data_IF_231365130127
#
_entry.id   IF_231365130127
#
_cell.length_a   1.000
_cell.length_b   1.000
_cell.length_c   1.000
_cell.angle_alpha   90.00
_cell.angle_beta   90.00
_cell.angle_gamma   90.00
#
_symmetry.space_group_name_H-M   'P 1'
#
loop_
_entity.id
_entity.type
_entity.pdbx_description
1 polymer ?
#
# COMPACT_ATOMS: atom_id res chain seq x y z
N UNK A 1 -13.00 27.71 13.65
CA UNK A 1 -12.92 25.71 13.49
C UNK A 1 -11.24 25.48 12.72
N UNK A 2 -10.12 25.62 13.76
CA UNK A 2 -8.63 25.59 12.78
C UNK A 2 -9.00 23.21 12.78
N UNK A 3 -9.45 23.01 11.78
CA UNK A 3 -8.90 21.20 11.53
C UNK A 3 -7.73 20.91 11.69
N UNK A 4 -7.02 20.46 12.66
CA UNK A 4 -5.79 19.72 12.83
C UNK A 4 -5.50 18.45 12.05
N UNK A 5 -4.82 18.73 11.38
CA UNK A 5 -4.66 17.23 10.78
C UNK A 5 -4.12 16.34 11.71
N UNK A 6 -4.80 14.98 11.30
CA UNK A 6 -4.41 14.13 12.63
C UNK A 6 -3.13 12.91 12.15
N UNK A 7 -2.96 12.25 12.92
CA UNK A 7 -2.08 10.94 13.06
C UNK A 7 -2.01 10.15 11.50
N UNK A 8 -3.59 10.16 11.47
CA UNK A 8 -4.21 9.01 10.89
C UNK A 8 -3.48 9.34 9.25
N UNK A 9 -3.81 11.01 8.89
CA UNK A 9 -3.32 11.03 7.38
C UNK A 9 -1.59 11.21 7.37
N UNK A 10 -0.96 11.20 8.36
CA UNK A 10 0.45 11.04 7.92
C UNK A 10 1.08 9.44 7.95
N UNK A 11 0.09 8.58 8.29
CA UNK A 11 0.38 6.85 8.21
C UNK A 11 -0.47 6.44 6.55
N UNK A 12 -1.10 7.12 6.09
CA UNK A 12 -1.99 7.33 4.93
C UNK A 12 -0.53 7.78 3.56
N UNK A 13 -0.34 8.95 4.43
CA UNK A 13 1.12 9.21 3.35
C UNK A 13 2.40 8.22 3.45
N UNK A 14 2.82 8.27 4.58
CA UNK A 14 3.63 7.22 4.75
C UNK A 14 3.41 5.65 4.28
N UNK A 15 2.11 5.21 4.00
CA UNK A 15 1.90 4.33 3.08
C UNK A 15 1.77 4.32 2.06
N UNK A 16 1.45 5.41 1.38
CA UNK A 16 1.98 5.77 -0.24
C UNK A 16 3.29 5.91 -0.72
N UNK A 17 4.09 6.35 0.35
CA UNK A 17 5.61 6.23 0.19
C UNK A 17 6.09 4.89 -0.42
N UNK A 18 5.63 4.15 0.76
CA UNK A 18 5.88 3.07 0.80
C UNK A 18 5.44 2.29 -0.38
N UNK A 19 4.26 2.64 -1.00
CA UNK A 19 3.85 2.52 -2.24
C UNK A 19 4.49 2.25 -3.59
N UNK A 20 5.01 3.37 -3.39
CA UNK A 20 6.34 4.00 -4.60
C UNK A 20 7.19 3.37 -4.43
N UNK A 21 7.91 3.27 -3.39
CA UNK A 21 8.94 2.21 -3.06
C UNK A 21 8.71 0.94 -3.29
N UNK A 22 7.69 0.32 -3.21
CA UNK A 22 7.19 -1.23 -3.84
C UNK A 22 7.20 -0.73 -5.29
N UNK A 23 6.57 -0.47 -5.82
CA UNK A 23 6.37 -0.10 -7.36
C UNK A 23 7.53 0.01 -8.03
N UNK A 24 8.64 0.75 -7.77
CA UNK A 24 10.05 0.93 -7.92
C UNK A 24 10.96 -0.79 -7.74
N UNK A 25 10.65 -1.58 -6.49
CA UNK A 25 11.39 -2.57 -6.10
C UNK A 25 10.34 -3.60 -7.43
N UNK A 26 9.25 -3.68 -7.51
CA UNK A 26 8.53 -4.60 -8.84
C UNK A 26 9.34 -4.13 -9.67
N UNK A 27 10.08 -2.86 -10.24
CA UNK A 27 10.47 -3.41 -11.38
C UNK A 27 11.69 -4.27 -11.97
N UNK A 28 12.61 -4.94 -10.33
CA UNK A 28 13.05 -5.64 -10.09
C UNK A 28 12.86 -7.15 -10.11
N UNK A 29 11.34 -7.31 -10.16
CA UNK A 29 10.62 -8.93 -9.83
C UNK A 29 10.78 -9.81 -11.58
N UNK A 30 11.22 -10.99 -11.69
CA UNK A 30 11.34 -11.77 -12.92
C UNK A 30 9.96 -11.52 -13.77
N UNK A 31 8.84 -11.91 -13.37
CA UNK A 31 7.63 -11.85 -14.60
C UNK A 31 6.66 -10.83 -13.43
N UNK A 32 6.43 -10.08 -14.38
CA UNK A 32 5.67 -8.53 -14.25
C UNK A 32 4.37 -8.66 -14.53
N UNK A 33 2.91 -8.01 -13.91
CA UNK A 33 2.09 -8.10 -13.83
C UNK A 33 1.19 -6.35 -13.69
N UNK A 34 1.06 -6.12 -15.25
CA UNK A 34 0.52 -4.84 -15.00
C UNK A 34 -0.22 -4.08 -13.66
N UNK A 35 -1.29 -5.23 -14.14
CA UNK A 35 -2.26 -4.85 -12.57
C UNK A 35 -2.00 -4.16 -11.07
N UNK A 36 -0.76 -5.34 -10.71
CA UNK A 36 0.28 -4.79 -9.90
C UNK A 36 0.31 -3.46 -9.85
N UNK A 37 0.94 -2.64 -10.93
CA UNK A 37 1.19 -1.32 -10.73
C UNK A 37 0.20 -0.70 -10.59
N UNK A 38 -0.81 -0.29 -11.94
CA UNK A 38 -2.14 -0.16 -11.10
C UNK A 38 -2.40 0.35 -9.99
N UNK A 39 -2.65 -1.11 -9.10
CA UNK A 39 -3.01 -1.07 -8.09
C UNK A 39 -1.87 0.03 -6.64
N UNK A 40 -0.65 -0.05 -7.02
CA UNK A 40 0.13 0.81 -6.62
C UNK A 40 0.18 2.18 -6.93
N UNK A 41 0.04 2.54 -8.27
CA UNK A 41 -0.48 3.86 -8.38
C UNK A 41 -1.68 4.51 -7.69
N UNK A 42 -3.05 3.40 -7.96
CA UNK A 42 -4.39 3.91 -7.36
C UNK A 42 -4.02 4.01 -6.36
N UNK A 43 -3.03 3.07 -5.28
CA UNK A 43 -2.78 3.41 -3.53
C UNK A 43 -2.21 5.20 -3.43
N UNK A 44 -0.85 5.38 -4.75
CA UNK A 44 -0.67 6.73 -4.38
C UNK A 44 -1.63 7.96 -4.74
N UNK A 45 -2.51 8.15 -5.79
CA UNK A 45 -3.63 8.70 -5.91
C UNK A 45 -4.52 8.75 -5.00
N UNK A 46 -5.01 7.84 -4.46
CA UNK A 46 -6.10 8.07 -3.05
C UNK A 46 -5.30 8.73 -2.29
N UNK A 47 -4.48 8.30 -1.75
CA UNK A 47 -3.82 9.24 -0.96
C UNK A 47 -3.10 10.52 -1.23
N UNK A 48 -3.18 10.95 -2.55
CA UNK A 48 -2.97 12.42 -2.40
C UNK A 48 -4.64 13.18 -2.74
N UNK A 49 -5.22 12.30 -2.93
CA UNK A 49 -6.98 12.64 -2.93
C UNK A 49 -7.17 12.72 -1.56
N UNK A 50 -6.59 12.00 -0.42
CA UNK A 50 -7.14 11.98 1.14
C UNK A 50 -6.40 13.80 1.33
N UNK A 51 -5.70 13.89 0.74
CA UNK A 51 -5.22 15.78 1.23
C UNK A 51 -6.39 16.17 0.35
N UNK A 52 -7.15 16.64 -0.63
CA UNK A 52 -8.05 16.96 -0.78
C UNK A 52 -9.20 17.06 -0.15
N UNK A 53 -9.71 15.53 0.28
CA UNK A 53 -10.85 15.18 0.52
C UNK A 53 -11.25 15.50 2.22
N UNK A 54 -9.93 15.38 2.71
CA UNK A 54 -9.95 15.49 4.30
C UNK A 54 -10.67 16.40 4.70
N UNK A 55 -11.35 17.35 4.23
CA UNK A 55 -12.19 18.62 4.41
C UNK A 55 -13.34 18.62 4.45
N UNK A 56 -13.80 17.52 3.89
CA UNK A 56 -15.65 17.55 2.71
C UNK A 56 -16.37 16.45 3.35
N UNK A 57 -15.18 15.13 3.86
CA UNK A 57 -16.71 14.63 4.76
C UNK A 57 -15.55 13.20 6.00
N UNK A 58 -16.29 12.95 6.40
CA UNK A 58 -15.12 12.59 7.77
C UNK A 58 -15.18 11.03 7.32
N UNK A 59 -16.43 10.48 5.98
CA UNK A 59 -16.43 9.41 6.05
C UNK A 59 -15.93 8.53 4.84
N UNK A 60 -15.46 9.79 4.40
CA UNK A 60 -14.77 9.36 2.67
C UNK A 60 -13.52 8.90 3.39
N UNK A 61 -12.87 10.07 4.41
CA UNK A 61 -11.62 10.40 4.65
C UNK A 61 -11.53 8.97 5.60
N UNK A 62 -12.14 8.35 5.97
CA UNK A 62 -11.97 6.87 6.48
C UNK A 62 -12.42 5.53 5.47
N UNK A 63 -12.60 5.74 4.22
CA UNK A 63 -12.38 4.41 3.37
C UNK A 63 -11.46 4.71 2.80
N UNK A 64 -10.73 5.96 2.51
CA UNK A 64 -9.52 5.80 1.58
C UNK A 64 -8.49 4.73 2.66
N UNK A 65 -8.25 5.02 3.50
CA UNK A 65 -6.85 3.84 4.31
C UNK A 65 -7.80 2.63 3.82
N UNK A 66 -8.68 2.20 4.02
CA UNK A 66 -9.50 0.87 3.85
C UNK A 66 -9.46 0.46 2.21
N UNK A 67 -9.11 1.04 1.71
CA UNK A 67 -9.49 1.04 0.17
C UNK A 67 -7.71 0.65 -0.08
N UNK A 68 -6.86 1.89 0.39
CA UNK A 68 -5.39 1.64 0.26
C UNK A 68 -5.16 0.04 0.46
N UNK A 69 -5.10 0.19 2.01
CA UNK A 69 -4.79 -1.57 2.15
C UNK A 69 -5.41 -3.06 1.30
N UNK A 70 -6.86 -2.59 0.13
CA UNK A 70 -6.98 -3.69 -0.01
C UNK A 70 -6.12 -3.59 -1.31
N UNK A 71 -6.51 -2.30 -1.93
CA UNK A 71 -5.46 -2.57 -3.51
C UNK A 71 -4.05 -2.63 -3.18
N UNK A 72 -2.90 -2.35 -1.76
CA UNK A 72 -2.14 -3.19 -1.63
C UNK A 72 -1.83 -4.69 -1.61
N UNK A 73 -3.11 -5.16 -0.60
CA UNK A 73 -3.18 -6.81 -0.58
C UNK A 73 -3.96 -7.42 -2.05
N UNK A 74 -4.06 -6.35 -2.62
CA UNK A 74 -4.28 -6.96 -4.26
C UNK A 74 -2.71 -6.86 -4.80
N UNK A 75 -2.28 -6.00 -4.78
CA UNK A 75 -0.92 -5.76 -5.42
C UNK A 75 0.23 -7.17 -5.13
N UNK A 76 -0.16 -7.76 -4.00
CA UNK A 76 0.75 -9.24 -3.43
C UNK A 76 0.35 -10.41 -4.10
N UNK A 77 -1.12 -10.49 -3.70
CA UNK A 77 -1.72 -11.79 -4.32
C UNK A 77 -1.69 -12.22 -5.81
N UNK A 78 -2.12 -10.98 -6.22
CA UNK A 78 -1.33 -10.70 -7.48
C UNK A 78 0.08 -11.15 -8.79
N UNK A 79 0.80 -10.50 -7.33
CA UNK A 79 2.18 -10.52 -7.48
C UNK A 79 2.53 -11.50 -7.62
N UNK A 80 2.10 -12.64 -6.46
CA UNK A 80 2.31 -13.92 -6.47
C UNK A 80 1.70 -14.75 -7.23
N UNK A 81 0.52 -14.62 -7.85
CA UNK A 81 -0.06 -16.00 -8.93
C UNK A 81 1.32 -15.76 -10.31
N UNK A 82 1.99 -14.89 -10.35
CA UNK A 82 2.89 -14.94 -11.39
C UNK A 82 4.57 -15.97 -10.92
N UNK A 83 4.45 -15.44 -9.78
CA UNK A 83 5.70 -16.53 -8.97
C UNK A 83 5.47 -17.52 -8.41
N UNK A 84 4.20 -18.25 -8.33
CA UNK A 84 3.78 -19.49 -7.63
C UNK A 84 5.20 -20.83 -8.67
N UNK A 85 5.59 -20.43 -9.28
CA UNK A 85 6.32 -21.44 -10.75
C UNK A 85 7.68 -21.25 -9.96
N UNK A 86 7.84 -20.40 -9.79
CA UNK A 86 9.36 -20.04 -9.56
C UNK A 86 10.01 -20.00 -8.29
N UNK A 87 8.85 -20.28 -7.15
CA UNK A 87 9.06 -20.62 -5.92
C UNK A 87 8.90 -21.94 -5.71
N UNK A 88 8.06 -22.87 -6.32
CA UNK A 88 7.84 -23.74 -6.55
C UNK A 88 9.26 -24.18 -6.77
N UNK A 89 10.18 -24.10 -8.09
CA UNK A 89 11.37 -24.39 -8.72
C UNK A 89 12.50 -23.97 -7.80
N UNK A 90 12.23 -22.83 -6.84
CA UNK A 90 13.77 -22.71 -5.95
C UNK A 90 12.98 -23.86 -4.64
N UNK A 91 12.15 -24.51 -4.44
CA UNK A 91 12.13 -25.57 -3.29
C UNK A 91 12.30 -26.80 -4.05
N UNK A 92 11.88 -26.71 -5.07
CA UNK A 92 12.80 -27.99 -5.52
C UNK A 92 14.13 -28.09 -5.84
N UNK A 93 14.81 -26.60 -5.92
CA UNK A 93 16.45 -26.83 -5.86
C UNK A 93 16.60 -26.74 -7.24
N UNK A 94 15.87 -26.51 -8.59
CA UNK A 94 15.69 -26.39 -9.48
C UNK A 94 16.06 -24.81 -9.93
N UNK A 95 15.86 -24.01 -9.49
CA UNK A 95 17.06 -22.38 -9.19
C UNK A 95 16.75 -21.81 -7.98
N UNK A 96 17.61 -20.78 -7.83
CA UNK A 96 18.83 -20.05 -6.79
C UNK A 96 17.46 -19.29 -6.31
N UNK A 97 17.55 -19.49 -4.93
CA UNK A 97 17.07 -18.06 -4.12
C UNK A 97 16.94 -16.49 -4.65
N UNK A 98 17.80 -16.13 -5.56
CA UNK A 98 18.02 -15.22 -6.09
C UNK A 98 17.19 -14.81 -7.04
N UNK A 99 16.26 -15.88 -7.39
CA UNK A 99 15.32 -15.46 -8.53
C UNK A 99 14.03 -15.19 -8.06
N UNK A 100 14.06 -15.15 -7.01
CA UNK A 100 12.70 -14.50 -5.96
C UNK A 100 12.88 -13.38 -5.29
N UNK A 101 14.04 -13.72 -4.75
CA UNK A 101 14.63 -12.26 -3.89
C UNK A 101 13.94 -10.87 -3.91
N UNK A 102 13.91 -10.87 -5.08
CA UNK A 102 13.27 -9.04 -5.66
C UNK A 102 12.04 -9.40 -5.06
N UNK A 103 11.06 -10.37 -5.24
CA UNK A 103 9.87 -9.99 -5.21
C UNK A 103 9.60 -10.48 -4.09
N UNK A 104 10.29 -11.08 -2.73
CA UNK A 104 10.36 -11.19 -1.55
C UNK A 104 10.47 -9.67 -0.99
N UNK A 105 11.02 -9.06 -1.19
CA UNK A 105 12.04 -7.99 -0.89
C UNK A 105 10.22 -7.20 -1.09
N UNK A 106 9.47 -6.93 -2.85
CA UNK A 106 8.94 -6.59 -2.94
C UNK A 106 7.53 -6.73 -2.07
N UNK A 107 7.45 -7.70 -2.14
CA UNK A 107 5.84 -8.47 -0.75
C UNK A 107 6.26 -7.86 0.81
N UNK A 108 7.26 -7.62 1.01
CA UNK A 108 7.62 -7.11 2.65
C UNK A 108 7.22 -5.46 2.65
N UNK A 109 7.53 -4.91 1.93
CA UNK A 109 7.28 -3.30 1.68
C UNK A 109 5.84 -3.30 1.09
N UNK A 110 5.40 -4.14 0.31
CA UNK A 110 3.59 -3.79 -0.04
C UNK A 110 2.98 -4.46 1.09
N UNK A 111 3.24 -5.23 2.09
CA UNK A 111 3.01 -5.99 3.63
C UNK A 111 2.88 -4.48 4.39
N UNK A 112 4.15 -4.17 4.54
CA UNK A 112 4.62 -2.97 5.45
C UNK A 112 3.50 -1.54 5.20
N UNK A 113 3.43 -1.35 4.06
CA UNK A 113 1.98 -0.46 3.66
C UNK A 113 0.85 -1.10 3.75
N UNK A 114 0.45 -2.09 3.65
CA UNK A 114 -0.92 -2.28 3.60
C UNK A 114 -1.16 -2.27 5.33
N UNK A 115 -0.18 -2.44 6.39
CA UNK A 115 -0.11 -2.36 7.79
C UNK A 115 -0.18 -1.04 7.98
N UNK A 116 0.09 0.02 7.84
CA UNK A 116 -0.07 1.29 7.81
C UNK A 116 -0.84 2.03 7.19
N UNK A 117 -1.61 1.65 6.17
CA UNK A 117 -2.81 1.98 5.70
C UNK A 117 -4.73 1.05 6.76
N UNK A 118 -4.13 0.40 6.99
CA UNK A 118 -5.01 -0.44 8.43
C UNK A 118 -5.12 0.27 9.29
N UNK A 119 -3.84 0.22 9.79
CA UNK A 119 -3.68 0.94 11.08
C UNK A 119 -4.66 2.66 11.09
N UNK A 120 -3.90 3.42 9.54
CA UNK A 120 -4.44 4.63 9.40
C UNK A 120 -6.28 4.16 9.21
N UNK A 121 -6.85 3.36 9.28
CA UNK A 121 -8.44 3.26 9.25
C UNK A 121 -9.34 2.90 10.47
N UNK A 122 -8.43 3.05 11.51
CA UNK A 122 -8.73 2.81 12.75
C UNK A 122 -8.43 4.17 13.69
N UNK A 123 -7.39 5.50 13.25
CA UNK A 123 -7.33 6.60 13.60
C UNK A 123 -7.89 7.80 13.26
N UNK A 124 -8.46 8.46 14.03
CA UNK A 124 -9.16 9.61 13.18
C UNK A 124 -8.72 10.60 12.78
N UNK A 125 -9.11 11.20 11.21
CA UNK A 125 -8.47 11.47 10.24
C UNK A 125 -8.41 13.10 10.94
N UNK A 126 -9.30 13.14 11.40
CA UNK A 126 -9.70 15.08 11.80
C UNK A 126 -9.96 15.21 13.41
N UNK A 127 -9.16 15.78 13.82
CA UNK A 127 -9.46 15.87 15.26
C UNK A 127 -10.62 17.68 15.30
N UNK A 128 -11.40 17.85 15.65
CA UNK A 128 -12.22 19.02 16.21
C UNK A 128 -11.67 19.60 17.42
N UNK A 129 -11.01 20.62 17.06
CA UNK A 129 -10.75 21.21 18.84
C UNK A 129 -12.49 22.30 18.95
N UNK A 130 -12.78 21.57 20.54
CA UNK A 130 -14.03 22.39 20.92
C UNK A 130 -12.44 23.55 21.23
N UNK A 131 -12.62 24.74 20.84
CA UNK A 131 -12.28 25.70 21.77
C UNK A 131 -13.40 26.21 23.24
N UNK A 132 -13.31 25.68 24.39
CA UNK A 132 -13.72 26.11 24.89
C UNK A 132 -13.57 27.69 25.62
#
# INVERSE_FOLDING_TARGET
MKKERTLGVYLVIAGAIVAAVAAILYRGVMYKYQPVYFFLIGTIILAACMWALATVSPMISGLIPVVNAALMASAVVWGTSLMVNQIGYVYAGLDGVDTIMGYIIFVIFAVIGMIMNILAAFLPVVRVNEES
#
